data_IF_211787794659
#
_entry.id   IF_211787794659
#
_cell.length_a   1.000
_cell.length_b   1.000
_cell.length_c   1.000
_cell.angle_alpha   90.00
_cell.angle_beta   90.00
_cell.angle_gamma   90.00
#
_symmetry.space_group_name_H-M   'P 1'
#
loop_
_entity.id
_entity.type
_entity.pdbx_description
1 polymer ?
#
# COMPACT_ATOMS: atom_id res chain seq x y z
N UNK A 1 -4.92 -37.86 -40.01
CA UNK A 1 -4.30 -36.47 -39.08
C UNK A 1 -5.09 -36.55 -38.49
N UNK A 2 -4.19 -36.83 -36.91
CA UNK A 2 -3.96 -36.99 -35.16
C UNK A 2 -3.94 -35.36 -34.15
N UNK A 3 -5.15 -35.31 -33.82
CA UNK A 3 -4.94 -34.21 -32.63
C UNK A 3 -3.95 -34.32 -31.70
N UNK A 4 -3.41 -33.87 -31.47
CA UNK A 4 -2.05 -33.41 -30.11
C UNK A 4 -2.88 -32.92 -29.19
N UNK A 5 -3.32 -33.48 -28.28
CA UNK A 5 -3.89 -33.45 -26.76
C UNK A 5 -2.75 -33.20 -25.94
N UNK A 6 -2.41 -32.02 -25.63
CA UNK A 6 -1.51 -31.16 -24.91
C UNK A 6 -1.29 -31.46 -23.39
N UNK A 7 -1.51 -32.26 -22.70
CA UNK A 7 -1.06 -32.72 -21.26
C UNK A 7 -0.87 -31.44 -20.62
N UNK A 8 -1.82 -31.39 -19.73
CA UNK A 8 -1.80 -30.24 -18.70
C UNK A 8 -1.06 -30.81 -17.30
N UNK A 9 0.38 -30.80 -17.18
CA UNK A 9 0.88 -31.47 -16.37
C UNK A 9 1.25 -30.09 -15.41
N UNK A 10 0.33 -29.87 -14.47
CA UNK A 10 -0.05 -29.10 -13.42
C UNK A 10 1.34 -29.58 -12.65
N UNK A 11 2.31 -28.72 -12.78
CA UNK A 11 3.83 -28.60 -11.66
C UNK A 11 3.22 -28.55 -10.55
N UNK A 12 3.96 -29.11 -9.54
CA UNK A 12 3.94 -28.96 -8.36
C UNK A 12 3.26 -27.75 -7.30
N UNK A 13 2.29 -27.84 -6.56
CA UNK A 13 2.25 -27.03 -5.73
C UNK A 13 3.64 -27.25 -4.31
N UNK A 14 4.72 -26.00 -4.34
CA UNK A 14 5.96 -25.91 -3.19
C UNK A 14 4.48 -25.66 -2.05
N UNK A 15 4.05 -26.85 -1.20
CA UNK A 15 3.62 -26.55 0.04
C UNK A 15 4.82 -26.32 1.14
N UNK A 16 5.27 -25.41 1.29
CA UNK A 16 6.57 -25.08 1.66
C UNK A 16 5.77 -24.45 3.11
N UNK A 17 5.56 -25.52 3.89
CA UNK A 17 5.02 -25.38 5.12
C UNK A 17 5.69 -24.24 6.15
N UNK A 18 5.50 -22.78 6.34
CA UNK A 18 6.46 -22.08 7.08
C UNK A 18 5.71 -22.31 8.62
N UNK A 19 6.06 -23.11 9.00
CA UNK A 19 6.26 -23.60 10.49
C UNK A 19 6.36 -22.17 11.24
N UNK A 20 5.55 -21.63 11.80
CA UNK A 20 5.35 -20.08 12.37
C UNK A 20 5.94 -20.43 13.53
N UNK A 21 7.16 -20.24 13.83
CA UNK A 21 8.14 -20.00 14.42
C UNK A 21 8.18 -18.58 14.92
N UNK A 22 7.17 -17.90 15.45
CA UNK A 22 7.05 -17.19 16.18
C UNK A 22 8.07 -17.02 17.38
N UNK A 23 8.75 -17.31 17.11
CA UNK A 23 9.96 -16.87 18.24
C UNK A 23 9.93 -15.22 18.07
N UNK A 24 9.33 -15.00 19.71
CA UNK A 24 9.41 -14.13 20.62
C UNK A 24 10.46 -13.26 20.59
N UNK A 25 9.99 -12.48 19.62
CA UNK A 25 11.48 -11.63 19.21
C UNK A 25 11.79 -10.60 20.64
N UNK A 26 12.33 -11.10 21.67
CA UNK A 26 12.45 -10.16 22.77
C UNK A 26 12.74 -8.78 22.19
N UNK A 27 11.64 -7.99 22.64
CA UNK A 27 11.54 -6.86 22.90
C UNK A 27 12.44 -6.07 22.99
N UNK A 28 13.38 -5.67 22.47
CA UNK A 28 14.60 -4.98 22.21
C UNK A 28 14.16 -3.51 22.96
N UNK A 29 14.20 -2.91 24.20
CA UNK A 29 14.37 -1.69 24.75
C UNK A 29 14.67 -0.51 23.99
N UNK A 30 14.07 -0.11 23.27
CA UNK A 30 14.11 1.12 22.26
C UNK A 30 13.74 1.67 23.54
N UNK A 31 14.85 2.98 24.10
CA UNK A 31 14.63 4.02 24.29
C UNK A 31 14.08 5.12 23.35
N UNK A 32 12.69 5.01 23.99
CA UNK A 32 12.04 5.97 23.26
C UNK A 32 12.42 7.72 23.20
N UNK A 33 12.24 8.34 21.95
CA UNK A 33 13.48 9.92 22.21
C UNK A 33 11.80 10.80 21.81
N UNK A 34 11.40 11.28 22.85
CA UNK A 34 10.36 12.66 22.22
C UNK A 34 10.70 13.85 21.17
N UNK A 35 9.90 13.72 19.69
CA UNK A 35 10.33 14.51 19.15
C UNK A 35 8.98 15.10 18.01
N UNK A 36 9.48 16.66 17.85
CA UNK A 36 8.33 17.28 17.03
C UNK A 36 8.41 17.05 15.74
N UNK A 37 7.33 16.48 15.11
CA UNK A 37 7.13 15.72 13.69
C UNK A 37 7.19 17.11 12.89
N UNK A 38 7.96 17.25 12.00
CA UNK A 38 8.01 18.22 10.79
C UNK A 38 7.24 18.48 9.87
N UNK A 39 6.27 17.69 9.61
CA UNK A 39 5.32 17.95 8.85
C UNK A 39 3.49 18.72 9.53
N UNK A 40 3.53 18.01 10.26
CA UNK A 40 2.63 18.51 11.42
C UNK A 40 2.32 19.62 12.94
N UNK A 41 3.91 19.33 13.06
CA UNK A 41 3.83 19.94 14.54
C UNK A 41 3.68 19.21 15.58
N UNK A 42 3.24 18.14 15.52
CA UNK A 42 2.92 16.97 16.81
C UNK A 42 3.95 16.61 17.48
N UNK A 43 3.72 16.70 19.35
CA UNK A 43 5.01 15.43 19.53
C UNK A 43 4.77 13.88 19.24
N UNK A 44 5.69 13.46 19.57
CA UNK A 44 5.48 11.96 19.01
C UNK A 44 6.86 11.47 19.84
N UNK A 45 6.94 9.84 19.82
CA UNK A 45 7.72 9.05 20.23
C UNK A 45 8.43 8.10 19.57
N UNK A 46 9.56 8.13 18.94
CA UNK A 46 10.38 7.44 18.10
C UNK A 46 11.35 6.95 18.58
N UNK A 47 11.88 5.46 17.91
CA UNK A 47 12.55 4.61 18.50
C UNK A 47 14.43 4.99 17.96
N UNK A 48 14.19 6.02 17.48
CA UNK A 48 15.85 6.58 17.17
C UNK A 48 15.85 8.01 17.46
N UNK A 49 17.31 7.89 17.22
CA UNK A 49 17.67 9.36 17.72
C UNK A 49 17.65 9.54 16.58
N UNK A 50 16.64 11.14 16.45
CA UNK A 50 17.18 11.88 15.30
C UNK A 50 18.74 12.53 15.16
N UNK A 51 18.48 12.40 14.11
CA UNK A 51 20.01 13.40 13.31
C UNK A 51 19.55 15.57 12.95
N UNK A 52 20.51 16.29 13.17
CA UNK A 52 20.31 17.35 12.74
C UNK A 52 20.24 17.82 11.48
N UNK A 53 21.07 16.62 10.40
CA UNK A 53 19.99 17.25 9.28
C UNK A 53 19.16 16.16 8.41
N UNK A 54 18.29 15.46 8.74
CA UNK A 54 17.21 14.99 8.56
C UNK A 54 15.44 15.32 9.34
N UNK A 55 14.75 15.80 8.42
CA UNK A 55 13.42 15.75 9.48
C UNK A 55 12.97 14.49 9.65
N UNK A 56 11.96 15.00 11.16
CA UNK A 56 11.60 13.67 11.66
C UNK A 56 9.74 13.68 11.83
N UNK A 57 8.76 12.39 11.20
CA UNK A 57 7.74 12.66 10.98
C UNK A 57 7.35 11.49 12.21
N UNK A 58 5.63 11.67 12.17
CA UNK A 58 5.15 10.88 13.12
C UNK A 58 4.82 9.73 12.02
N UNK A 59 4.22 8.47 12.68
CA UNK A 59 3.76 7.42 12.13
C UNK A 59 2.59 8.14 10.72
N UNK A 60 1.92 8.85 10.86
CA UNK A 60 0.79 9.00 10.21
C UNK A 60 1.57 9.56 8.96
N UNK A 61 2.61 11.08 9.23
CA UNK A 61 3.30 11.52 8.16
C UNK A 61 3.94 10.71 7.38
N UNK A 62 4.82 9.83 7.93
CA UNK A 62 5.26 8.91 7.34
C UNK A 62 4.26 8.25 6.19
N UNK A 63 3.56 7.31 6.48
CA UNK A 63 2.51 6.74 6.25
C UNK A 63 1.77 7.53 5.04
N UNK A 64 1.73 8.58 5.27
CA UNK A 64 1.26 9.70 3.86
C UNK A 64 2.32 10.18 2.70
N UNK A 65 3.37 10.44 3.48
CA UNK A 65 4.68 10.64 2.57
C UNK A 65 5.07 9.21 2.14
N UNK A 66 5.14 8.01 2.40
CA UNK A 66 5.87 6.43 1.79
C UNK A 66 4.70 5.68 0.58
N UNK A 67 3.40 6.67 0.79
CA UNK A 67 2.32 6.19 -0.29
C UNK A 67 2.65 6.75 -1.44
N UNK A 68 4.06 6.12 -1.94
CA UNK A 68 4.19 6.29 -3.71
C UNK A 68 3.57 5.18 -4.06
N UNK A 69 2.28 5.51 -4.53
CA UNK A 69 1.60 4.88 -5.78
C UNK A 69 0.70 3.35 -4.74
N UNK A 70 0.03 3.47 -4.17
CA UNK A 70 -0.71 2.31 -3.52
C UNK A 70 -1.90 2.70 -4.93
N UNK A 71 -1.89 1.77 -6.09
CA UNK A 71 -2.90 1.71 -6.88
C UNK A 71 -4.20 1.57 -6.39
N UNK A 72 -5.03 2.72 -6.33
CA UNK A 72 -6.43 2.71 -5.89
C UNK A 72 -6.93 2.10 -6.99
N UNK A 73 -7.75 1.40 -7.22
CA UNK A 73 -8.09 0.49 -8.23
C UNK A 73 -8.86 1.41 -9.19
N UNK A 74 -8.82 1.38 -10.71
CA UNK A 74 -9.36 2.73 -11.49
C UNK A 74 -10.89 2.16 -11.88
N UNK A 75 -11.63 1.10 -11.04
CA UNK A 75 -12.90 1.02 -11.32
C UNK A 75 -13.63 2.40 -11.00
N UNK A 76 -13.48 3.14 -9.57
CA UNK A 76 -14.59 3.89 -9.40
C UNK A 76 -14.09 5.18 -9.74
N UNK A 77 -13.13 5.34 -11.11
CA UNK A 77 -12.82 6.41 -11.88
C UNK A 77 -13.26 6.33 -13.15
N UNK A 78 -13.76 5.25 -13.16
CA UNK A 78 -14.76 4.73 -14.67
C UNK A 78 -15.94 5.00 -14.81
N UNK A 79 -16.41 4.80 -13.56
CA UNK A 79 -18.02 5.08 -12.86
C UNK A 79 -18.10 6.74 -13.21
N UNK A 80 -17.37 7.33 -12.59
CA UNK A 80 -17.47 8.85 -12.78
C UNK A 80 -17.41 9.68 -13.91
N UNK A 81 -16.12 8.81 -14.56
CA UNK A 81 -16.50 9.08 -16.47
C UNK A 81 -17.45 8.90 -16.75
N UNK A 82 -17.81 7.85 -17.01
CA UNK A 82 -19.28 7.30 -17.59
C UNK A 82 -20.44 8.14 -17.34
N UNK A 83 -20.67 8.96 -16.06
CA UNK A 83 -21.48 9.53 -15.51
C UNK A 83 -21.38 10.63 -16.12
N UNK A 84 -20.33 11.06 -16.11
CA UNK A 84 -19.99 12.56 -17.02
C UNK A 84 -20.43 12.91 -18.28
N UNK A 85 -19.79 11.59 -19.07
CA UNK A 85 -19.73 11.38 -20.31
C UNK A 85 -21.47 11.39 -20.65
N UNK A 86 -22.52 10.34 -20.07
CA UNK A 86 -24.23 10.56 -20.29
C UNK A 86 -24.71 11.65 -19.64
N UNK A 87 -24.54 12.79 -18.83
CA UNK A 87 -24.64 14.05 -18.94
C UNK A 87 -24.20 14.80 -19.81
N UNK A 88 -23.11 14.80 -20.73
CA UNK A 88 -22.76 15.72 -21.71
C UNK A 88 -23.56 15.02 -22.86
N UNK A 89 -23.90 13.36 -23.41
CA UNK A 89 -24.50 13.11 -23.80
C UNK A 89 -26.31 13.73 -24.03
N UNK A 90 -26.99 13.53 -22.85
CA UNK A 90 -27.99 14.13 -22.41
C UNK A 90 -28.21 15.58 -22.96
N UNK A 91 -27.13 16.01 -22.22
CA UNK A 91 -26.87 17.50 -22.74
C UNK A 91 -26.72 17.94 -24.15
N UNK A 92 -26.45 17.52 -25.18
CA UNK A 92 -26.43 17.28 -26.47
C UNK A 92 -27.09 17.09 -27.02
N UNK A 93 -28.22 15.99 -26.21
CA UNK A 93 -29.32 15.43 -26.80
C UNK A 93 -29.20 14.08 -27.86
N UNK A 94 -27.67 14.00 -27.60
CA UNK A 94 -27.24 12.84 -28.43
C UNK A 94 -27.59 11.75 -27.79
N UNK A 95 -28.61 11.28 -28.09
CA UNK A 95 -29.07 9.74 -27.79
C UNK A 95 -29.36 9.21 -28.97
#
# INVERSE_FOLDING_TARGET
>A
MARFERSRERRGRRDSGRESKRFSRNRRDFQMTEVICSSCGARCEVPFKPTSNKPVYCDDCFAKKGKGSSNKTPERDLDIINEKLNKIMKALKIE
#
